data_IF_489356020151
#
_entry.id   IF_489356020151
#
_cell.length_a   1.000
_cell.length_b   1.000
_cell.length_c   1.000
_cell.angle_alpha   90.00
_cell.angle_beta   90.00
_cell.angle_gamma   90.00
#
_symmetry.space_group_name_H-M   'P 1'
#
loop_
_entity.id
_entity.type
_entity.pdbx_description
1 polymer ?
#
# COMPACT_ATOMS: atom_id res chain seq x y z
N UNK A 1 -14.81 53.67 28.64
CA UNK A 1 -13.80 53.64 28.06
C UNK A 1 -13.45 51.42 28.12
N UNK A 2 -13.99 50.87 27.57
CA UNK A 2 -13.72 50.30 25.76
C UNK A 2 -12.44 50.27 25.56
N UNK A 3 -12.18 49.31 25.26
CA UNK A 3 -11.83 48.17 24.41
C UNK A 3 -11.81 46.92 24.32
N UNK A 4 -12.94 46.32 23.57
CA UNK A 4 -13.12 44.56 23.17
C UNK A 4 -11.97 44.05 22.27
N UNK A 5 -11.27 43.34 22.98
CA UNK A 5 -10.16 42.94 21.28
C UNK A 5 -10.71 42.16 20.39
N UNK A 6 -10.12 42.45 19.09
CA UNK A 6 -10.94 42.22 17.60
C UNK A 6 -10.87 40.88 17.40
N UNK A 7 -11.97 40.32 17.09
CA UNK A 7 -11.93 39.21 16.15
C UNK A 7 -10.79 39.24 15.15
N UNK A 8 -9.97 38.51 14.42
CA UNK A 8 -9.31 38.69 12.98
C UNK A 8 -10.21 37.53 12.22
N UNK A 9 -11.25 38.57 11.61
CA UNK A 9 -12.17 37.67 10.44
C UNK A 9 -11.43 37.33 9.33
N UNK A 10 -10.93 35.64 9.54
CA UNK A 10 -10.40 35.41 8.31
C UNK A 10 -10.80 35.13 7.02
N UNK A 11 -10.75 36.14 6.05
CA UNK A 11 -11.24 36.70 4.98
C UNK A 11 -11.15 35.32 4.16
N UNK A 12 -12.42 34.52 3.71
CA UNK A 12 -12.77 33.57 2.85
C UNK A 12 -11.80 33.49 1.67
N UNK A 13 -10.97 32.51 1.85
CA UNK A 13 -10.00 32.02 0.75
C UNK A 13 -9.96 31.69 -0.62
N UNK A 14 -10.34 32.75 -1.45
CA UNK A 14 -10.50 31.84 -2.42
C UNK A 14 -9.59 31.06 -3.60
N UNK A 15 -9.85 29.78 -3.39
CA UNK A 15 -9.16 29.05 -4.04
C UNK A 15 -9.32 28.83 -5.48
N UNK A 16 -8.14 29.09 -6.26
CA UNK A 16 -8.45 29.38 -7.93
C UNK A 16 -9.08 28.11 -8.27
N UNK A 17 -9.72 27.41 -9.78
CA UNK A 17 -9.98 26.12 -10.50
C UNK A 17 -8.49 25.65 -10.84
N UNK A 18 -7.41 26.47 -11.00
CA UNK A 18 -6.02 25.94 -11.62
C UNK A 18 -5.91 25.75 -10.32
N UNK A 19 -5.34 26.30 -9.05
CA UNK A 19 -5.05 25.52 -7.67
C UNK A 19 -5.74 24.02 -7.46
N UNK A 20 -6.60 23.84 -7.88
CA UNK A 20 -7.68 22.57 -7.52
C UNK A 20 -7.56 21.70 -8.61
N UNK A 21 -7.21 22.14 -9.60
CA UNK A 21 -6.81 21.01 -11.23
C UNK A 21 -5.43 20.51 -10.45
N UNK A 22 -4.02 21.02 -10.27
CA UNK A 22 -3.08 20.80 -9.81
C UNK A 22 -3.10 19.93 -8.41
N UNK A 23 -3.63 20.31 -7.56
CA UNK A 23 -3.84 19.50 -6.62
C UNK A 23 -4.49 18.01 -7.02
N UNK A 24 -5.19 17.94 -7.72
CA UNK A 24 -5.62 16.63 -8.46
C UNK A 24 -4.65 15.84 -9.26
N UNK A 25 -4.06 16.43 -9.83
CA UNK A 25 -2.69 15.79 -10.53
C UNK A 25 -2.08 15.33 -9.50
N UNK A 26 -1.77 16.03 -9.01
CA UNK A 26 -0.68 15.58 -7.49
C UNK A 26 -1.28 14.23 -6.75
N UNK A 27 -2.65 14.60 -6.81
CA UNK A 27 -3.55 13.28 -5.65
C UNK A 27 -3.14 12.27 -6.39
N UNK A 28 -3.38 12.21 -7.94
CA UNK A 28 -3.27 11.01 -9.00
C UNK A 28 -1.77 10.48 -8.95
N UNK A 29 -1.18 11.11 -8.73
CA UNK A 29 0.85 10.61 -8.67
C UNK A 29 0.68 10.15 -7.53
N UNK A 30 0.47 10.53 -6.20
CA UNK A 30 0.41 10.03 -4.82
C UNK A 30 -0.24 8.87 -4.54
N UNK A 31 -1.84 8.62 -5.34
CA UNK A 31 -2.59 7.22 -5.44
C UNK A 31 -1.54 6.17 -5.97
N UNK A 32 -1.33 6.69 -7.54
CA UNK A 32 -0.28 5.68 -7.90
C UNK A 32 0.68 4.84 -7.36
N UNK A 33 1.71 5.80 -6.38
CA UNK A 33 2.67 5.52 -5.77
C UNK A 33 1.92 4.40 -4.66
N UNK A 34 1.07 4.73 -3.94
CA UNK A 34 0.14 4.55 -2.84
C UNK A 34 -0.07 2.61 -3.34
N UNK A 35 -0.72 3.12 -4.74
CA UNK A 35 -0.91 1.47 -5.62
C UNK A 35 -0.05 0.43 -5.40
N UNK A 36 1.48 1.29 -5.82
CA UNK A 36 2.40 0.29 -6.01
C UNK A 36 2.96 -0.34 -4.62
N UNK A 37 3.12 0.51 -3.98
CA UNK A 37 3.44 0.24 -2.47
C UNK A 37 2.38 -0.48 -2.29
N UNK A 38 1.39 -0.84 -1.83
CA UNK A 38 0.48 -1.46 -1.43
C UNK A 38 0.22 -2.88 -2.32
N UNK A 39 0.69 -3.15 -3.60
CA UNK A 39 1.12 -4.37 -4.11
C UNK A 39 2.45 -5.00 -4.13
N UNK A 40 3.27 -4.39 -3.57
CA UNK A 40 4.54 -4.62 -3.43
C UNK A 40 4.36 -5.51 -1.83
N UNK A 41 3.82 -4.57 -0.85
CA UNK A 41 3.78 -5.28 0.33
C UNK A 41 2.97 -6.35 0.27
N UNK A 42 2.05 -6.28 -0.78
CA UNK A 42 1.12 -7.72 -0.39
C UNK A 42 1.82 -8.64 -0.77
N UNK A 43 2.91 -8.61 -1.84
CA UNK A 43 3.73 -9.54 -2.61
C UNK A 43 4.18 -10.02 -1.42
N UNK A 44 5.48 -9.43 -0.98
CA UNK A 44 5.88 -9.69 -0.15
C UNK A 44 5.28 -10.16 1.03
N UNK A 45 4.54 -9.83 1.43
CA UNK A 45 3.44 -10.60 2.20
C UNK A 45 2.72 -11.96 2.37
N UNK A 46 2.78 -12.35 1.04
CA UNK A 46 2.41 -13.32 0.51
C UNK A 46 3.26 -14.79 0.54
N UNK A 47 4.76 -14.02 -0.24
CA UNK A 47 6.22 -15.11 0.00
C UNK A 47 6.55 -15.45 1.55
N UNK A 48 6.35 -14.26 2.66
CA UNK A 48 6.80 -14.35 3.73
C UNK A 48 5.54 -15.57 4.26
N UNK A 49 4.58 -15.61 4.36
CA UNK A 49 3.15 -16.06 4.77
C UNK A 49 3.00 -17.76 3.90
N UNK A 50 3.80 -17.64 2.75
CA UNK A 50 4.43 -19.08 2.24
C UNK A 50 5.54 -19.72 2.72
N UNK A 51 6.45 -18.87 2.95
CA UNK A 51 7.93 -19.28 3.66
C UNK A 51 7.39 -20.19 4.99
N UNK A 52 6.48 -19.20 5.86
CA UNK A 52 6.10 -19.63 7.34
C UNK A 52 5.54 -21.31 6.75
N UNK A 53 4.75 -21.38 6.24
CA UNK A 53 3.64 -22.50 5.58
C UNK A 53 4.14 -23.70 5.54
N UNK A 54 5.09 -23.88 4.31
CA UNK A 54 6.19 -24.10 3.72
C UNK A 54 6.96 -25.04 4.92
N UNK A 55 7.78 -24.06 5.54
CA UNK A 55 8.56 -24.43 6.95
C UNK A 55 7.56 -24.83 7.65
N UNK A 56 6.39 -25.43 8.22
CA UNK A 56 5.56 -25.96 9.14
C UNK A 56 5.17 -26.89 8.53
N UNK A 57 4.93 -27.35 7.05
CA UNK A 57 4.66 -28.37 6.34
C UNK A 57 5.97 -29.50 6.15
N UNK A 58 7.14 -28.80 6.17
CA UNK A 58 8.32 -29.62 6.14
C UNK A 58 8.62 -30.51 7.47
N UNK A 59 7.97 -30.04 8.84
CA UNK A 59 7.70 -30.33 10.10
C UNK A 59 7.18 -32.00 10.26
N UNK A 60 6.02 -31.74 9.15
CA UNK A 60 5.22 -33.07 8.89
C UNK A 60 5.45 -34.10 7.91
N UNK A 61 6.38 -33.34 7.13
CA UNK A 61 6.90 -34.83 6.20
C UNK A 61 7.81 -35.70 6.53
N UNK A 62 7.69 -36.77 6.66
CA UNK A 62 8.72 -38.01 6.92
C UNK A 62 10.28 -37.65 6.31
N UNK A 63 11.01 -39.05 6.98
CA UNK A 63 12.44 -38.56 6.43
C UNK A 63 12.75 -39.35 5.61
N UNK A 64 12.18 -39.84 4.69
CA UNK A 64 12.38 -40.23 3.40
C UNK A 64 11.84 -39.58 2.19
N UNK A 65 10.88 -39.03 2.55
CA UNK A 65 10.46 -37.99 1.33
C UNK A 65 11.05 -37.65 0.21
N UNK A 66 10.84 -37.84 -0.89
CA UNK A 66 11.49 -37.30 -2.24
C UNK A 66 11.03 -35.72 -2.23
N UNK A 67 11.75 -34.47 -2.55
CA UNK A 67 11.39 -33.67 -2.98
C UNK A 67 11.53 -33.01 -4.21
N UNK A 68 10.77 -31.98 -4.89
CA UNK A 68 11.15 -31.03 -6.25
C UNK A 68 11.38 -29.39 -5.79
N UNK A 69 12.62 -29.71 -6.04
CA UNK A 69 13.06 -28.03 -5.44
C UNK A 69 12.81 -27.09 -7.10
N UNK A 70 12.15 -26.19 -6.88
CA UNK A 70 12.24 -24.81 -8.41
C UNK A 70 13.60 -24.08 -7.83
N UNK A 71 14.07 -24.30 -9.21
CA UNK A 71 15.04 -23.41 -9.57
C UNK A 71 14.41 -22.03 -10.15
N UNK A 72 13.58 -21.62 -10.27
CA UNK A 72 13.06 -20.75 -10.75
C UNK A 72 11.74 -20.39 -10.17
N UNK A 73 11.11 -18.58 -10.44
CA UNK A 73 9.99 -17.99 -9.95
C UNK A 73 8.48 -18.78 -10.60
N UNK A 74 8.73 -19.50 -11.73
CA UNK A 74 7.29 -19.98 -12.53
C UNK A 74 7.19 -21.39 -12.72
N UNK A 75 8.10 -21.78 -11.75
CA UNK A 75 8.18 -23.57 -11.48
C UNK A 75 8.12 -24.28 -12.80
N UNK A 76 9.29 -23.22 -13.52
CA UNK A 76 9.54 -24.08 -15.00
C UNK A 76 9.91 -25.50 -14.76
N UNK A 77 11.31 -25.70 -13.90
CA UNK A 77 12.43 -25.99 -13.66
C UNK A 77 12.26 -26.69 -12.36
N UNK A 78 12.32 -28.10 -12.10
CA UNK A 78 12.03 -28.64 -10.93
C UNK A 78 13.34 -29.48 -11.36
N UNK A 79 14.40 -29.64 -9.86
CA UNK A 79 14.93 -30.82 -9.68
C UNK A 79 14.81 -31.24 -8.45
N UNK A 80 15.01 -32.74 -8.90
CA UNK A 80 14.53 -33.57 -7.56
C UNK A 80 15.91 -33.31 -6.35
N UNK A 81 15.37 -33.72 -5.64
CA UNK A 81 16.34 -33.39 -3.81
C UNK A 81 15.99 -34.17 -2.93
N UNK A 82 16.65 -34.52 -1.63
CA UNK A 82 16.27 -35.01 -0.14
C UNK A 82 16.77 -33.90 1.05
N UNK A 83 15.77 -33.81 2.11
CA UNK A 83 16.13 -33.10 3.30
C UNK A 83 17.03 -33.79 3.97
N UNK A 84 17.92 -33.47 4.22
CA UNK A 84 18.51 -33.90 5.15
C UNK A 84 18.09 -34.16 6.87
N UNK A 85 18.24 -35.42 7.29
CA UNK A 85 16.78 -35.20 8.41
C UNK A 85 17.85 -34.31 9.47
N UNK A 86 18.87 -33.89 9.69
CA UNK A 86 19.29 -32.76 10.43
C UNK A 86 18.85 -31.11 10.23
N UNK A 87 18.02 -30.63 9.46
CA UNK A 87 17.94 -29.61 8.72
C UNK A 87 17.05 -28.65 9.60
N UNK A 88 16.16 -29.32 10.45
CA UNK A 88 15.69 -28.76 12.19
C UNK A 88 16.83 -27.66 12.68
N UNK A 89 18.28 -27.73 12.52
CA UNK A 89 18.89 -26.90 13.60
C UNK A 89 19.63 -26.23 12.58
N UNK A 90 19.27 -26.26 10.96
CA UNK A 90 20.16 -25.17 10.16
C UNK A 90 19.11 -24.71 9.18
N UNK A 91 18.23 -23.72 9.97
CA UNK A 91 16.92 -23.40 8.75
C UNK A 91 17.70 -21.62 8.85
N UNK A 92 18.02 -21.56 7.69
CA UNK A 92 18.43 -20.02 6.89
C UNK A 92 17.31 -19.12 7.19
N UNK A 93 17.78 -17.89 7.77
CA UNK A 93 16.60 -17.24 7.85
C UNK A 93 17.53 -15.71 7.39
N UNK A 94 16.90 -15.13 6.90
CA UNK A 94 17.67 -13.10 6.25
C UNK A 94 16.89 -12.37 7.70
N UNK A 95 18.17 -11.81 8.07
CA UNK A 95 17.64 -10.78 9.42
C UNK A 95 17.57 -9.49 9.01
N UNK A 96 18.14 -9.03 7.55
CA UNK A 96 18.19 -8.15 7.32
C UNK A 96 19.60 -7.73 6.82
N UNK A 97 20.19 -6.86 6.00
CA UNK A 97 20.73 -6.41 5.14
C UNK A 97 21.86 -7.53 4.55
N UNK A 98 21.16 -8.05 4.12
CA UNK A 98 21.79 -9.87 3.35
C UNK A 98 22.51 -10.35 4.56
N UNK A 99 22.39 -10.04 5.55
CA UNK A 99 22.64 -11.23 6.47
C UNK A 99 21.80 -12.32 6.80
N UNK A 100 22.12 -12.97 7.13
CA UNK A 100 21.79 -14.35 7.39
C UNK A 100 21.84 -15.23 8.74
N UNK A 101 20.99 -15.66 9.27
CA UNK A 101 21.10 -16.51 10.89
C UNK A 101 20.86 -17.67 10.81
N UNK A 102 21.75 -18.76 11.23
CA UNK A 102 21.19 -20.23 10.81
C UNK A 102 20.71 -20.30 12.58
N UNK A 103 19.12 -20.91 12.27
CA UNK A 103 18.57 -21.26 13.44
C UNK A 103 17.41 -22.69 13.49
N UNK A 104 16.81 -22.77 14.92
CA UNK A 104 16.03 -23.39 15.10
C UNK A 104 14.79 -23.18 14.44
N UNK A 105 13.53 -24.04 14.28
CA UNK A 105 12.28 -23.89 13.75
C UNK A 105 11.33 -23.23 14.35
N UNK A 106 11.54 -22.96 15.80
CA UNK A 106 10.57 -22.32 16.79
C UNK A 106 11.43 -20.34 16.29
N UNK A 107 12.57 -20.58 16.54
CA UNK A 107 13.41 -19.54 16.27
C UNK A 107 12.98 -18.58 14.99
N UNK A 108 13.21 -19.69 13.96
CA UNK A 108 12.50 -18.92 12.44
C UNK A 108 11.40 -18.66 12.61
N UNK A 109 10.10 -19.56 12.60
CA UNK A 109 8.94 -19.40 13.03
C UNK A 109 8.71 -17.77 13.77
N UNK A 110 9.22 -17.92 14.94
CA UNK A 110 9.17 -16.17 15.38
C UNK A 110 9.48 -15.29 14.75
N UNK A 111 10.84 -15.19 13.85
CA UNK A 111 11.35 -14.15 13.00
C UNK A 111 9.83 -13.97 11.98
N UNK A 112 10.12 -14.96 11.01
CA UNK A 112 8.82 -15.12 9.91
C UNK A 112 7.57 -13.86 10.81
N UNK A 113 7.05 -14.44 11.73
CA UNK A 113 5.84 -14.40 11.94
C UNK A 113 5.97 -12.91 13.17
N UNK A 114 6.81 -12.31 13.53
CA UNK A 114 7.12 -10.44 13.58
C UNK A 114 7.16 -9.92 12.38
N UNK A 115 7.73 -10.44 11.36
CA UNK A 115 8.03 -9.66 10.09
C UNK A 115 6.53 -9.62 9.32
N UNK A 116 5.94 -10.72 9.51
CA UNK A 116 4.43 -10.92 8.61
C UNK A 116 3.50 -9.79 9.73
N UNK A 117 3.99 -10.04 10.69
CA UNK A 117 3.13 -9.18 11.97
C UNK A 117 3.62 -7.24 11.50
N UNK A 118 4.72 -7.22 11.50
CA UNK A 118 4.91 -5.74 10.89
C UNK A 118 4.65 -5.85 9.85
N UNK A 119 4.78 -6.00 8.58
CA UNK A 119 4.20 -6.30 7.18
C UNK A 119 2.67 -5.78 6.71
N UNK A 120 1.83 -6.68 7.63
CA UNK A 120 0.25 -6.36 7.79
C UNK A 120 0.04 -5.45 8.80
N UNK A 121 0.62 -4.06 9.67
CA UNK A 121 0.58 -3.51 9.99
C UNK A 121 0.80 -2.27 9.13
N UNK A 122 1.60 -1.79 8.65
CA UNK A 122 2.79 -0.91 7.68
C UNK A 122 1.52 -1.31 5.86
N UNK A 123 0.73 -2.75 5.40
CA UNK A 123 0.25 -2.36 4.47
C UNK A 123 -1.45 -1.73 4.57
N UNK A 124 -1.98 -2.19 6.11
CA UNK A 124 -3.08 -1.65 6.88
C UNK A 124 -2.84 0.07 6.66
N UNK A 125 -1.91 1.13 6.99
CA UNK A 125 -1.80 1.86 7.22
C UNK A 125 -1.80 2.55 6.22
N UNK A 126 -1.21 2.27 4.70
CA UNK A 126 -0.88 2.50 3.42
C UNK A 126 -1.73 2.11 2.67
N UNK A 127 -3.03 1.42 2.79
CA UNK A 127 -4.36 0.91 2.23
C UNK A 127 -5.46 2.46 3.17
N UNK A 128 -4.99 2.67 4.55
CA UNK A 128 -6.22 3.28 4.65
C UNK A 128 -5.78 4.72 3.95
N UNK A 129 -4.44 5.04 3.94
CA UNK A 129 -3.81 6.45 3.50
C UNK A 129 -3.96 6.52 1.78
N UNK A 130 -4.33 5.42 1.40
CA UNK A 130 -4.50 5.19 0.23
C UNK A 130 -6.34 5.08 -0.28
N UNK A 131 -7.15 4.75 0.70
CA UNK A 131 -8.28 4.88 0.65
C UNK A 131 -8.64 7.04 1.34
N UNK A 132 -7.57 7.64 1.94
CA UNK A 132 -8.17 8.88 2.15
C UNK A 132 -7.46 9.68 0.91
N UNK A 133 -6.74 9.50 0.25
CA UNK A 133 -6.30 10.16 -0.78
C UNK A 133 -7.01 10.11 -2.00
N UNK A 134 -7.95 8.54 -2.42
CA UNK A 134 -9.14 8.39 -3.14
C UNK A 134 -10.11 9.27 -2.67
N UNK A 135 -10.32 9.03 -1.59
CA UNK A 135 -11.79 9.92 -1.06
C UNK A 135 -11.24 11.79 -1.61
N UNK A 136 -10.31 11.97 -1.19
CA UNK A 136 -9.95 13.57 -1.59
C UNK A 136 -10.30 13.94 -3.11
N UNK A 137 -9.62 13.22 -3.54
CA UNK A 137 -8.99 13.01 -5.17
C UNK A 137 -11.00 13.41 -5.59
N UNK A 138 -11.79 12.28 -5.30
CA UNK A 138 -13.26 11.89 -5.94
C UNK A 138 -14.02 13.42 -5.24
N UNK A 139 -14.11 14.29 -4.02
CA UNK A 139 -14.09 15.11 -3.45
C UNK A 139 -13.77 16.33 -4.79
N UNK A 140 -12.58 16.81 -4.67
CA UNK A 140 -12.30 17.98 -5.68
C UNK A 140 -12.65 17.59 -7.33
N UNK A 141 -12.71 16.18 -7.39
CA UNK A 141 -13.22 16.21 -8.82
C UNK A 141 -14.64 16.85 -8.93
N UNK A 142 -15.47 16.47 -8.26
CA UNK A 142 -17.08 16.77 -7.76
C UNK A 142 -17.09 18.40 -7.43
N UNK A 143 -16.15 18.43 -7.03
CA UNK A 143 -15.67 20.46 -6.94
C UNK A 143 -16.16 21.24 -8.17
N UNK A 144 -14.97 20.48 -8.65
CA UNK A 144 -14.54 21.27 -10.06
C UNK A 144 -15.63 20.94 -10.90
N UNK A 145 -15.99 19.93 -10.87
CA UNK A 145 -17.23 19.57 -11.94
C UNK A 145 -18.62 20.56 -11.67
N UNK A 146 -18.64 21.14 -10.20
CA UNK A 146 -19.47 21.79 -9.89
C UNK A 146 -19.61 23.18 -10.31
N UNK A 147 -18.32 23.50 -9.80
CA UNK A 147 -18.31 25.29 -10.75
C UNK A 147 -17.77 24.90 -11.69
N UNK A 148 -17.28 24.06 -12.92
CA UNK A 148 -17.82 24.40 -14.64
C UNK A 148 -19.70 24.31 -14.62
N UNK A 149 -20.58 23.62 -14.04
CA UNK A 149 -21.53 24.00 -14.30
C UNK A 149 -22.05 24.92 -14.05
N UNK A 150 -22.04 25.66 -12.60
CA UNK A 150 -22.33 27.04 -12.41
C UNK A 150 -21.66 28.26 -12.82
N UNK A 151 -20.37 28.21 -13.67
CA UNK A 151 -19.96 29.09 -14.43
C UNK A 151 -20.77 29.20 -15.92
N UNK A 152 -20.95 27.91 -16.41
CA UNK A 152 -21.57 28.03 -17.55
C UNK A 152 -23.11 28.32 -17.51
N UNK A 153 -23.79 28.31 -16.46
CA UNK A 153 -25.43 28.98 -16.66
C UNK A 153 -25.18 30.49 -16.47
N UNK A 154 -24.19 30.78 -15.41
CA UNK A 154 -24.02 32.39 -15.75
C UNK A 154 -23.42 33.06 -17.18
N UNK A 155 -22.83 32.45 -17.90
CA UNK A 155 -22.22 32.81 -19.23
C UNK A 155 -23.83 31.80 -19.98
N UNK A 156 -24.80 31.65 -20.25
CA UNK A 156 -25.68 31.65 -20.88
C UNK A 156 -27.07 32.27 -20.49
N UNK A 157 -26.71 33.27 -19.18
CA UNK A 157 -27.69 33.85 -18.91
C UNK A 157 -27.51 35.02 -19.21
N UNK A 158 -26.60 35.57 -19.14
CA UNK A 158 -25.61 36.51 -19.33
C UNK A 158 -25.81 36.90 -21.22
N UNK A 159 -25.54 36.14 -21.50
CA UNK A 159 -26.35 36.04 -23.45
C UNK A 159 -27.60 35.85 -23.67
N UNK A 160 -28.59 35.40 -22.69
CA UNK A 160 -30.00 35.81 -23.07
C UNK A 160 -30.31 37.25 -22.25
N UNK A 161 -29.50 38.06 -21.51
CA UNK A 161 -30.26 39.40 -20.93
C UNK A 161 -29.72 40.20 -22.00
N UNK A 162 -28.89 39.89 -23.24
CA UNK A 162 -28.89 41.06 -24.18
C UNK A 162 -29.65 41.68 -25.82
N UNK A 163 -31.12 40.62 -25.27
CA UNK A 163 -31.87 40.53 -26.35
C UNK A 163 -33.27 41.16 -25.64
N UNK A 164 -32.98 42.34 -25.26
CA UNK A 164 -34.74 43.13 -24.87
C UNK A 164 -34.21 44.79 -25.53
#
# INVERSE_FOLDING_TARGET
>A
MSKAPAEKQAKPQVVSLDTILAKINELREYINILQTQVNSLTQELTELQLALSSMKSLQEISKDTDILITLDRLGAVLVPGKIDPSWKDRILVNIGKNYYAKVGPEIAEKILSRRIGSIQNILRLRQQELSNAVNEYNYLQQLVATAIYQQQRLQTRQASGEQQ
#
